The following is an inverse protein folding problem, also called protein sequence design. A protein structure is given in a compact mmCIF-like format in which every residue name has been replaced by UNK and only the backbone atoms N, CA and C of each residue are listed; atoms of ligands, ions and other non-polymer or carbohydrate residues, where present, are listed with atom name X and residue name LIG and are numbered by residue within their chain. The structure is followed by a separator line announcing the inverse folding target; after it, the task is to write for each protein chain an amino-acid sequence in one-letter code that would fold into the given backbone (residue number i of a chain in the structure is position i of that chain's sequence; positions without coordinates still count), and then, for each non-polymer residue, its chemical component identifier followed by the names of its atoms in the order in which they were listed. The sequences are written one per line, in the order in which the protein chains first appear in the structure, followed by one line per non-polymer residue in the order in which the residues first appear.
data_IF_645642278667
#
_entry.id   IF_645642278667
#
_cell.length_a   1.000
_cell.length_b   1.000
_cell.length_c   1.000
_cell.angle_alpha   90.00
_cell.angle_beta   90.00
_cell.angle_gamma   90.00
#
_symmetry.space_group_name_H-M   'P 1'
#
loop_
_entity.id
_entity.type
_entity.pdbx_description
1 polymer ?
#
# COMPACT_ATOMS: atom_id res chain seq x y z
N UNK A 1 13.84 -6.07 23.40
CA UNK A 1 13.12 -6.60 21.87
C UNK A 1 11.62 -6.42 21.40
N UNK A 2 10.73 -6.08 22.57
CA UNK A 2 9.26 -6.21 22.33
C UNK A 2 8.81 -4.78 21.80
N UNK A 3 9.70 -3.47 21.93
CA UNK A 3 9.61 -2.21 21.62
C UNK A 3 10.07 -2.52 20.17
N UNK A 4 10.82 -3.13 19.46
CA UNK A 4 11.09 -2.81 18.23
C UNK A 4 9.87 -3.43 17.18
N UNK A 5 9.54 -4.73 17.92
CA UNK A 5 8.20 -5.66 17.02
C UNK A 5 7.36 -4.47 17.62
N UNK A 6 6.95 -4.15 18.10
CA UNK A 6 5.70 -3.01 18.28
C UNK A 6 5.93 -1.79 17.34
N UNK A 7 6.80 -1.03 16.83
CA UNK A 7 7.13 -0.41 16.30
C UNK A 7 7.13 -0.88 14.61
N UNK A 8 7.72 -2.09 14.20
CA UNK A 8 7.58 -2.69 12.88
C UNK A 8 5.70 -3.00 12.87
N UNK A 9 5.27 -2.94 13.90
CA UNK A 9 3.56 -3.93 13.57
C UNK A 9 3.22 -2.63 13.52
N UNK A 10 2.87 -1.34 14.53
CA UNK A 10 1.95 -0.44 14.45
C UNK A 10 2.51 0.71 13.06
N UNK A 11 3.54 0.30 12.94
CA UNK A 11 4.36 1.44 11.87
C UNK A 11 3.58 0.71 9.98
N UNK A 12 3.32 -0.38 10.37
CA UNK A 12 3.28 -1.22 8.95
C UNK A 12 1.74 -0.87 8.65
N UNK A 13 1.00 -1.36 9.64
CA UNK A 13 -1.00 -1.01 9.75
C UNK A 13 -1.08 0.57 9.48
N UNK A 14 0.08 1.00 10.08
CA UNK A 14 -0.18 2.69 9.88
C UNK A 14 -0.01 3.51 8.08
N UNK A 15 1.40 2.64 7.75
CA UNK A 15 1.21 2.98 6.31
C UNK A 15 0.62 2.02 5.23
N UNK A 16 -0.07 0.77 5.64
CA UNK A 16 -0.74 0.13 4.88
C UNK A 16 -2.51 1.00 4.78
N UNK A 17 -2.98 1.60 6.09
CA UNK A 17 -4.15 2.46 6.25
C UNK A 17 -3.82 3.79 5.05
N UNK A 18 -2.92 4.08 4.88
CA UNK A 18 -2.23 5.68 4.64
C UNK A 18 -2.39 5.13 2.62
N UNK A 19 -1.69 4.65 2.29
CA UNK A 19 -1.68 4.12 0.99
C UNK A 19 -3.16 3.89 0.63
N UNK A 20 -3.78 3.09 1.20
CA UNK A 20 -5.05 2.42 1.22
C UNK A 20 -5.71 3.94 0.97
N UNK A 21 -5.87 4.67 1.84
CA UNK A 21 -6.33 5.99 1.31
C UNK A 21 -7.00 6.47 0.11
N UNK A 22 -5.29 7.09 -0.11
CA UNK A 22 -4.73 7.30 -1.01
C UNK A 22 -5.74 6.47 -2.36
N UNK A 23 -5.12 5.61 -2.48
CA UNK A 23 -5.78 4.17 -3.67
C UNK A 23 -7.62 4.32 -3.62
N UNK A 24 -7.94 4.15 -2.69
CA UNK A 24 -9.39 4.51 -2.35
C UNK A 24 -10.24 5.54 -2.85
N UNK A 25 -9.60 6.99 -2.35
CA UNK A 25 -9.94 7.75 -2.82
C UNK A 25 -9.83 8.67 -4.19
N UNK A 26 -9.22 7.61 -4.56
CA UNK A 26 -8.31 8.22 -6.14
C UNK A 26 -9.26 7.51 -7.06
N UNK A 27 -9.72 6.29 -6.63
CA UNK A 27 -10.34 5.42 -7.27
C UNK A 27 -11.81 5.79 -7.64
N UNK A 28 -12.52 6.33 -6.15
CA UNK A 28 -13.73 7.12 -6.15
C UNK A 28 -13.82 8.22 -6.86
N UNK A 29 -12.62 8.64 -6.94
CA UNK A 29 -12.64 10.30 -8.04
C UNK A 29 -12.76 9.81 -9.02
N UNK A 30 -13.04 8.80 -9.59
CA UNK A 30 -12.54 8.20 -11.18
C UNK A 30 -11.17 8.66 -11.68
N UNK A 31 -9.73 8.61 -10.97
CA UNK A 31 -8.33 9.13 -11.33
C UNK A 31 -7.82 7.80 -11.81
N UNK A 32 -7.28 7.63 -12.62
CA UNK A 32 -6.79 6.42 -13.02
C UNK A 32 -5.06 6.03 -12.32
N UNK A 33 -5.39 4.94 -11.16
CA UNK A 33 -4.26 4.75 -10.74
C UNK A 33 -3.47 2.96 -11.44
N UNK A 34 -2.48 3.59 -11.68
CA UNK A 34 -1.76 2.30 -12.86
C UNK A 34 -0.63 1.44 -11.61
N UNK A 35 -0.54 1.96 -10.23
CA UNK A 35 0.24 1.22 -9.48
C UNK A 35 -0.39 1.60 -8.34
N UNK A 36 -0.74 0.45 -7.31
CA UNK A 36 -0.87 0.31 -5.55
C UNK A 36 0.23 -0.35 -5.22
N UNK A 37 1.28 0.65 -4.18
CA UNK A 37 2.21 -0.29 -3.74
C UNK A 37 2.21 0.18 -1.75
N UNK A 38 2.54 -1.04 -0.93
CA UNK A 38 2.89 -1.09 0.11
C UNK A 38 3.87 -1.30 0.85
N UNK A 39 4.92 -0.23 1.16
CA UNK A 39 6.04 0.05 2.08
C UNK A 39 6.51 0.67 0.80
N UNK A 40 8.12 0.49 0.50
CA UNK A 40 9.41 1.23 -0.08
C UNK A 40 10.44 -0.21 -0.06
N UNK A 41 10.77 -0.04 -1.54
CA UNK A 41 12.01 -1.28 -1.59
C UNK A 41 11.36 -1.90 -3.23
N UNK A 42 12.29 -2.92 -3.37
CA UNK A 42 12.17 -3.97 -4.75
C UNK A 42 11.14 -4.53 -4.30
N UNK A 43 10.15 -4.68 -5.45
CA UNK A 43 8.41 -5.41 -5.68
C UNK A 43 9.19 -6.83 -5.20
N UNK A 44 8.50 -7.31 -4.45
CA UNK A 44 8.66 -8.72 -4.01
C UNK A 44 7.70 -9.76 -4.74
N UNK A 45 6.21 -9.03 -4.30
CA UNK A 45 5.31 -9.82 -5.03
C UNK A 45 4.28 -8.76 -6.16
N UNK A 46 3.56 -9.10 -7.00
CA UNK A 46 3.08 -8.25 -8.25
C UNK A 46 1.62 -9.04 -8.80
N UNK A 47 0.45 -8.56 -8.21
CA UNK A 47 -0.45 -9.25 -9.04
C UNK A 47 -0.99 -7.68 -10.12
N UNK A 48 -1.45 -7.69 -11.58
CA UNK A 48 -2.15 -7.03 -12.61
C UNK A 48 -3.50 -7.54 -12.03
N UNK A 49 -4.52 -6.32 -11.88
CA UNK A 49 -6.04 -6.55 -11.90
C UNK A 49 -6.65 -5.45 -12.85
N UNK A 50 -7.16 -5.31 -14.07
CA UNK A 50 -7.62 -4.62 -14.93
C UNK A 50 -6.17 -3.19 -15.06
N UNK A 51 -6.64 -2.51 -14.99
CA UNK A 51 -5.50 -1.03 -14.99
C UNK A 51 -4.84 -0.83 -14.22
N UNK A 52 -5.12 -1.34 -12.75
CA UNK A 52 -4.05 -1.04 -12.02
C UNK A 52 -3.00 -2.10 -11.19
N UNK A 53 -1.82 -1.99 -11.01
CA UNK A 53 -1.01 -2.96 -10.89
C UNK A 53 -0.43 -2.99 -9.34
N UNK A 54 -1.14 -4.11 -8.26
CA UNK A 54 -0.81 -4.26 -7.15
C UNK A 54 0.50 -4.38 -6.85
N UNK A 55 1.48 -4.18 -6.09
CA UNK A 55 3.12 -4.57 -6.19
C UNK A 55 3.11 -4.38 -4.49
#
# INVERSE_FOLDING_TARGET
MQGLIAFLFVFSIIVIIHEFGHYYFAKKAGILVREFAIGMGPKIFQVRKGETVYT
#
